data_IF_222624219892
#
_entry.id   IF_222624219892
#
_cell.length_a   1.000
_cell.length_b   1.000
_cell.length_c   1.000
_cell.angle_alpha   90.00
_cell.angle_beta   90.00
_cell.angle_gamma   90.00
#
_symmetry.space_group_name_H-M   'P 1'
#
loop_
_entity.id
_entity.type
_entity.pdbx_description
1 polymer ?
#
# COMPACT_ATOMS: atom_id res chain seq x y z
N UNK A 1 -9.76 3.23 0.44
CA UNK A 1 -10.16 3.60 -0.75
C UNK A 1 -11.02 2.39 -0.94
N UNK A 2 -12.26 2.92 -2.07
CA UNK A 2 -13.45 1.36 -2.10
C UNK A 2 -12.92 1.41 -3.83
N UNK A 3 -11.90 0.77 -4.37
CA UNK A 3 -11.97 0.14 -5.84
C UNK A 3 -12.86 -0.36 -6.54
N UNK A 4 -12.74 -0.45 -7.88
CA UNK A 4 -13.62 -0.44 -8.98
C UNK A 4 -15.27 -0.07 -8.53
N UNK A 5 -15.39 1.20 -7.86
CA UNK A 5 -16.80 1.86 -7.67
C UNK A 5 -16.48 3.33 -7.80
N UNK A 6 -17.55 4.17 -8.33
CA UNK A 6 -17.46 5.52 -8.26
C UNK A 6 -18.34 5.86 -7.03
N UNK A 7 -19.09 5.15 -6.40
CA UNK A 7 -19.74 5.20 -5.26
C UNK A 7 -19.08 5.03 -3.86
N UNK A 8 -19.03 5.94 -3.08
CA UNK A 8 -18.89 5.51 -1.56
C UNK A 8 -19.26 4.13 -0.57
N UNK A 9 -18.33 3.07 -0.40
CA UNK A 9 -19.31 1.76 0.48
C UNK A 9 -19.82 0.65 -0.70
N UNK A 10 -18.96 1.21 -1.81
CA UNK A 10 -19.14 0.10 -2.98
C UNK A 10 -17.86 -0.51 -3.20
N UNK A 11 -17.89 -1.52 -4.29
CA UNK A 11 -16.46 -1.94 -4.82
C UNK A 11 -15.86 -2.84 -3.82
N UNK A 12 -14.29 -2.88 -3.36
CA UNK A 12 -13.96 -3.47 -2.91
C UNK A 12 -12.82 -2.75 -2.19
N UNK A 13 -13.13 -2.29 -0.89
CA UNK A 13 -12.31 -1.31 0.17
C UNK A 13 -10.70 -2.17 0.19
N UNK A 14 -9.90 -1.17 0.19
CA UNK A 14 -8.40 -1.35 0.30
C UNK A 14 -8.10 -0.55 1.02
N UNK A 15 -7.47 -0.52 2.56
CA UNK A 15 -6.04 0.49 3.00
C UNK A 15 -5.00 0.79 2.50
N UNK A 16 -4.39 1.74 2.64
CA UNK A 16 -3.73 2.36 1.42
C UNK A 16 -2.12 3.06 3.21
N UNK A 17 -1.82 2.70 3.13
CA UNK A 17 -0.77 3.12 4.65
C UNK A 17 0.45 4.45 3.60
N UNK A 18 0.71 5.28 3.76
CA UNK A 18 1.98 5.83 3.20
C UNK A 18 3.15 5.34 4.61
N UNK A 19 4.17 4.89 3.66
CA UNK A 19 5.41 4.38 5.04
C UNK A 19 6.49 5.33 4.52
N UNK A 20 7.39 5.15 5.98
CA UNK A 20 8.35 6.15 5.91
C UNK A 20 9.85 6.09 6.23
N UNK A 21 9.33 4.58 6.70
CA UNK A 21 10.82 3.71 6.87
C UNK A 21 10.56 3.12 8.56
N UNK A 22 11.21 1.95 8.45
CA UNK A 22 11.36 1.45 10.08
C UNK A 22 12.08 -0.20 9.92
N UNK A 23 12.87 -0.09 11.07
CA UNK A 23 13.39 -1.50 11.43
C UNK A 23 12.13 -2.20 11.65
N UNK A 24 12.33 -3.70 10.95
CA UNK A 24 10.81 -4.65 11.45
C UNK A 24 9.82 -4.41 10.37
N UNK A 25 10.00 -4.23 8.90
CA UNK A 25 8.70 -3.71 8.31
C UNK A 25 7.40 -4.65 7.84
N UNK A 26 8.03 -6.18 8.22
CA UNK A 26 7.25 -6.80 7.48
C UNK A 26 6.33 -7.31 8.26
N UNK A 27 6.69 -7.45 9.68
CA UNK A 27 5.36 -8.52 10.82
C UNK A 27 5.16 -6.89 11.54
N UNK A 28 5.31 -6.20 10.98
CA UNK A 28 4.70 -4.62 11.20
C UNK A 28 3.48 -4.44 10.33
N UNK A 29 3.79 -4.46 9.08
CA UNK A 29 2.75 -4.33 7.79
C UNK A 29 2.16 -5.28 7.78
N UNK A 30 1.94 -6.91 8.27
CA UNK A 30 1.40 -7.48 8.37
C UNK A 30 0.23 -7.43 10.03
N UNK A 31 1.22 -6.89 10.88
CA UNK A 31 0.22 -6.45 11.92
C UNK A 31 -1.04 -5.58 11.59
N UNK A 32 -0.80 -4.76 10.61
CA UNK A 32 -1.56 -3.68 10.42
C UNK A 32 -2.58 -4.14 9.57
N UNK A 33 -1.81 -4.97 8.74
CA UNK A 33 -2.77 -5.56 7.61
C UNK A 33 -3.82 -6.74 8.53
N UNK A 34 -3.63 -6.87 8.93
CA UNK A 34 -4.34 -7.90 10.10
C UNK A 34 -5.38 -6.78 10.69
N UNK A 35 -5.03 -5.89 11.68
CA UNK A 35 -5.68 -4.66 12.18
C UNK A 35 -7.21 -4.34 10.90
N UNK A 36 -6.62 -3.60 9.67
CA UNK A 36 -7.80 -3.36 9.28
C UNK A 36 -8.91 -4.50 8.68
N UNK A 37 -8.51 -5.50 8.67
CA UNK A 37 -9.28 -7.11 7.92
C UNK A 37 -9.75 -6.72 6.90
N UNK A 38 -9.23 -6.27 5.96
CA UNK A 38 -9.85 -6.05 4.81
C UNK A 38 -8.74 -6.95 3.64
N UNK A 39 -9.21 -7.14 1.96
CA UNK A 39 -8.63 -8.11 1.28
C UNK A 39 -7.46 -7.72 1.20
N UNK A 40 -7.15 -6.38 0.85
CA UNK A 40 -5.71 -6.17 0.69
C UNK A 40 -5.51 -5.40 1.71
N UNK A 41 -4.14 -4.66 2.62
CA UNK A 41 -3.28 -3.41 2.72
C UNK A 41 -1.84 -2.87 2.06
N UNK A 42 -2.24 -1.92 1.41
CA UNK A 42 -0.73 -1.11 0.60
C UNK A 42 -0.20 -0.28 1.20
N UNK A 43 0.87 -1.05 1.05
CA UNK A 43 2.13 -0.03 1.61
C UNK A 43 2.84 0.81 0.60
N UNK A 44 2.84 2.03 0.76
CA UNK A 44 3.56 3.10 -0.60
C UNK A 44 4.71 3.62 0.70
N UNK A 45 5.96 3.48 -0.46
CA UNK A 45 7.12 4.34 0.10
C UNK A 45 7.63 5.30 -1.23
N UNK A 46 8.09 6.37 -1.00
CA UNK A 46 8.62 6.91 -1.95
C UNK A 46 10.34 6.35 -2.92
N UNK A 47 10.20 5.84 -3.88
CA UNK A 47 11.69 5.16 -4.49
C UNK A 47 12.25 6.74 -4.57
N UNK A 48 13.66 6.96 -4.35
CA UNK A 48 14.54 8.16 -4.86
C UNK A 48 15.13 7.69 -6.19
N UNK A 49 14.84 6.84 -7.07
CA UNK A 49 15.45 6.43 -8.71
C UNK A 49 14.96 7.70 -9.20
N UNK A 50 15.92 7.97 -10.51
CA UNK A 50 15.82 8.61 -11.45
C UNK A 50 14.94 7.86 -12.35
N UNK A 51 14.12 8.72 -13.23
CA UNK A 51 12.83 8.07 -14.03
C UNK A 51 13.62 7.25 -15.19
N UNK A 52 13.13 5.83 -15.20
CA UNK A 52 13.97 5.34 -16.51
C UNK A 52 13.55 5.48 -17.78
N UNK A 53 12.18 6.39 -17.83
CA UNK A 53 11.77 6.76 -19.08
C UNK A 53 11.51 8.51 -19.34
N UNK A 54 12.48 8.71 -18.51
CA UNK A 54 12.85 10.21 -18.62
C UNK A 54 12.36 11.38 -17.96
N UNK A 55 11.15 11.14 -18.08
CA UNK A 55 9.94 12.13 -17.59
C UNK A 55 10.47 12.40 -16.22
N UNK A 56 9.76 13.72 -15.94
CA UNK A 56 9.98 14.55 -14.70
C UNK A 56 8.60 13.93 -13.51
N UNK A 57 9.07 12.51 -13.22
CA UNK A 57 8.05 11.82 -11.83
C UNK A 57 8.30 11.36 -10.64
N UNK A 58 7.61 11.46 -9.48
CA UNK A 58 7.82 10.76 -8.17
C UNK A 58 7.31 9.55 -8.45
N UNK A 59 8.88 8.37 -8.64
CA UNK A 59 8.70 6.85 -8.43
C UNK A 59 7.61 6.72 -6.92
N UNK A 60 7.41 5.39 -6.82
CA UNK A 60 6.91 4.59 -5.78
C UNK A 60 7.38 3.69 -5.73
N UNK A 61 7.61 2.75 -4.21
CA UNK A 61 7.13 1.35 -4.51
C UNK A 61 6.20 1.41 -3.74
N UNK A 62 5.34 -0.20 -4.17
CA UNK A 62 4.37 -0.31 -3.07
C UNK A 62 4.69 -2.24 -2.63
N UNK A 63 4.04 -2.41 -1.29
CA UNK A 63 3.86 -3.95 -0.83
C UNK A 63 2.76 -3.79 -0.46
N UNK A 64 2.02 -5.22 -0.79
CA UNK A 64 0.40 -5.31 -0.39
C UNK A 64 0.44 -7.29 0.61
N UNK A 65 -0.16 -6.50 1.58
CA UNK A 65 -0.27 -7.67 2.42
C UNK A 65 -1.88 -7.86 2.47
N UNK A 66 -2.40 -9.24 2.69
CA UNK A 66 -3.87 -9.86 3.20
C UNK A 66 -3.54 -9.71 4.68
N UNK A 67 -4.48 -10.25 5.60
CA UNK A 67 -4.20 -10.22 6.62
C UNK A 67 -3.92 -11.27 7.22
N UNK A 68 -3.43 -12.66 6.30
CA UNK A 68 -2.51 -13.19 6.73
C UNK A 68 -0.89 -13.86 6.63
N UNK A 69 -0.92 -13.00 5.30
CA UNK A 69 0.52 -13.24 4.57
C UNK A 69 0.81 -12.13 3.38
N UNK A 70 1.83 -11.82 2.74
CA UNK A 70 2.23 -10.77 1.86
C UNK A 70 2.22 -11.55 0.52
#
# INVERSE_FOLDING_TARGET
VDAFTESPFGGNPAAVVLWLGGADADAWMQSVAKEFNLSETAFVSPEDAPSSSGEPGRRFRLRWFTPVAE
#
